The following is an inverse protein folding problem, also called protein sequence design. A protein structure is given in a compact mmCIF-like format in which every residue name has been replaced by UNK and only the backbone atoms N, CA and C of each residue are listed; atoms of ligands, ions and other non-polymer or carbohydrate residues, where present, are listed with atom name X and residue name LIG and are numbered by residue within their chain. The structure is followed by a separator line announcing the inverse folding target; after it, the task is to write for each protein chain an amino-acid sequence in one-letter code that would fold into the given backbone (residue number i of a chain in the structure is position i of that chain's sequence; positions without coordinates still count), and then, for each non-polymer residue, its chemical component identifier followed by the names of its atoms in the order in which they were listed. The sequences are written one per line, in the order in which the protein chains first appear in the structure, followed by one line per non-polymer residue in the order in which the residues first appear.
data_IF_231017196872
#
_entry.id   IF_231017196872
#
_cell.length_a   1.000
_cell.length_b   1.000
_cell.length_c   1.000
_cell.angle_alpha   90.00
_cell.angle_beta   90.00
_cell.angle_gamma   90.00
#
_symmetry.space_group_name_H-M   'P 1'
#
loop_
_entity.id
_entity.type
_entity.pdbx_description
1 polymer ?
#
# COMPACT_ATOMS: atom_id res chain seq x y z
N UNK A 1 8.49 -28.00 22.07
CA UNK A 1 7.97 -27.36 21.52
C UNK A 1 6.48 -26.43 22.24
N UNK A 2 6.49 -25.28 22.27
CA UNK A 2 5.90 -24.29 23.08
C UNK A 2 4.50 -24.80 21.67
N UNK A 3 3.17 -24.84 22.95
CA UNK A 3 1.84 -25.57 21.93
C UNK A 3 1.47 -24.13 21.65
N UNK A 4 1.32 -23.58 20.42
CA UNK A 4 0.60 -22.71 19.70
C UNK A 4 -1.04 -22.64 20.69
N UNK A 5 -1.60 -21.43 21.19
CA UNK A 5 -3.16 -21.41 21.13
C UNK A 5 -3.62 -21.49 20.16
N UNK A 6 -5.47 -21.85 20.26
CA UNK A 6 -5.91 -21.33 19.16
C UNK A 6 -5.90 -20.32 18.20
N UNK A 7 -5.76 -19.02 19.36
CA UNK A 7 -6.10 -17.31 19.04
C UNK A 7 -4.30 -17.39 18.30
N UNK A 8 -3.60 -17.88 18.43
CA UNK A 8 -2.01 -17.80 17.90
C UNK A 8 -1.99 -18.39 16.41
N UNK A 9 -2.81 -19.24 16.14
CA UNK A 9 -3.15 -19.88 15.14
C UNK A 9 -3.98 -19.03 14.18
N UNK A 10 -4.88 -18.58 14.93
CA UNK A 10 -5.95 -17.11 13.56
C UNK A 10 -4.71 -16.15 13.29
N UNK A 11 -3.98 -15.50 14.53
CA UNK A 11 -3.02 -14.23 14.27
C UNK A 11 -2.17 -14.84 13.31
N UNK A 12 -1.28 -15.99 13.17
CA UNK A 12 -0.72 -16.44 12.03
C UNK A 12 -1.31 -16.62 10.52
N UNK A 13 -2.87 -16.96 11.00
CA UNK A 13 -3.24 -17.38 9.48
C UNK A 13 -3.46 -16.14 8.89
N UNK A 14 -3.89 -14.65 9.97
CA UNK A 14 -4.03 -13.25 9.37
C UNK A 14 -2.50 -12.96 9.08
N UNK A 15 -1.42 -13.18 9.27
CA UNK A 15 -0.26 -12.54 8.47
C UNK A 15 0.28 -13.24 7.55
N UNK A 16 -0.30 -14.64 7.56
CA UNK A 16 -0.17 -15.54 6.04
C UNK A 16 -0.60 -14.36 4.94
N UNK A 17 -2.25 -14.43 5.07
CA UNK A 17 -3.45 -13.78 4.35
C UNK A 17 -2.13 -12.30 3.96
N UNK A 18 -1.87 -11.67 4.65
CA UNK A 18 -1.02 -10.53 4.37
C UNK A 18 -0.29 -11.04 3.87
N UNK A 19 0.77 -11.77 3.98
CA UNK A 19 2.10 -12.08 3.11
C UNK A 19 1.95 -12.75 1.56
N UNK A 20 0.84 -13.11 1.71
CA UNK A 20 0.00 -13.92 0.28
C UNK A 20 -0.43 -12.30 -0.46
N UNK A 21 -1.06 -11.40 0.40
CA UNK A 21 -1.32 -10.06 -0.63
C UNK A 21 0.02 -9.53 -0.85
N UNK A 22 0.71 -8.93 -0.05
CA UNK A 22 2.23 -8.54 -0.07
C UNK A 22 3.01 -8.89 -1.68
N UNK A 23 2.79 -10.13 -1.44
CA UNK A 23 3.93 -10.95 -2.58
C UNK A 23 2.98 -11.16 -3.96
N UNK A 24 1.75 -11.00 -3.77
CA UNK A 24 1.10 -10.52 -4.90
C UNK A 24 1.30 -9.17 -5.51
N UNK A 25 1.57 -8.14 -4.86
CA UNK A 25 1.50 -6.75 -4.91
C UNK A 25 3.44 -6.70 -5.91
N UNK A 26 3.97 -7.45 -4.80
CA UNK A 26 5.82 -7.37 -5.62
C UNK A 26 5.71 -7.99 -6.54
N UNK A 27 4.42 -9.25 -7.06
CA UNK A 27 4.77 -9.82 -8.51
C UNK A 27 4.41 -9.08 -9.76
N UNK A 28 3.05 -8.00 -9.26
CA UNK A 28 2.69 -7.10 -10.18
C UNK A 28 3.37 -5.69 -10.28
N UNK A 29 4.09 -5.51 -9.04
CA UNK A 29 5.45 -4.06 -9.51
C UNK A 29 6.40 -4.61 -10.40
N UNK A 30 7.19 -6.06 -9.77
CA UNK A 30 8.16 -6.46 -11.07
C UNK A 30 7.71 -6.79 -12.33
N UNK A 31 6.25 -7.36 -12.73
CA UNK A 31 6.04 -7.40 -13.99
C UNK A 31 5.68 -6.08 -14.68
N UNK A 32 5.43 -4.84 -14.50
CA UNK A 32 5.29 -3.53 -14.26
C UNK A 32 6.56 -2.80 -14.73
N UNK A 33 7.87 -3.74 -13.66
CA UNK A 33 8.67 -2.92 -14.37
C UNK A 33 10.30 -3.35 -15.21
N UNK A 34 9.02 -4.58 -15.61
CA UNK A 34 9.61 -5.84 -16.81
C UNK A 34 9.37 -5.08 -18.11
N UNK A 35 7.76 -4.55 -17.81
CA UNK A 35 7.10 -4.33 -18.66
C UNK A 35 7.52 -2.71 -19.45
N UNK A 36 7.58 -1.50 -18.39
CA UNK A 36 8.84 -0.69 -18.19
C UNK A 36 10.08 -0.78 -19.42
N UNK A 37 10.67 -1.67 -19.29
CA UNK A 37 12.07 -2.05 -19.66
C UNK A 37 12.00 -3.01 -20.89
N UNK A 38 11.09 -3.77 -20.98
CA UNK A 38 11.01 -4.38 -22.49
C UNK A 38 9.45 -3.90 -23.54
N UNK A 39 8.66 -3.51 -22.78
CA UNK A 39 7.25 -2.88 -23.20
C UNK A 39 7.41 -2.28 -24.59
N UNK A 40 8.18 -1.30 -23.66
CA UNK A 40 8.30 0.59 -24.39
C UNK A 40 9.35 -0.21 -26.02
N UNK A 41 10.17 -0.91 -25.64
CA UNK A 41 10.96 -0.83 -26.84
C UNK A 41 10.22 -1.59 -28.07
N UNK A 42 9.00 -2.99 -27.36
CA UNK A 42 8.10 -3.56 -28.52
C UNK A 42 6.85 -2.85 -28.78
N UNK A 43 6.32 -1.78 -28.15
CA UNK A 43 5.46 -1.17 -28.79
C UNK A 43 5.84 0.24 -29.46
N UNK A 44 6.57 0.90 -29.38
CA UNK A 44 7.11 1.95 -29.62
C UNK A 44 7.12 3.33 -29.41
N UNK A 45 6.52 2.86 -27.47
CA UNK A 45 5.50 4.30 -26.79
C UNK A 45 6.82 5.23 -26.80
N UNK A 46 6.45 6.26 -27.06
CA UNK A 46 7.58 7.67 -26.65
C UNK A 46 7.42 7.71 -25.03
N UNK A 47 7.95 7.38 -24.15
CA UNK A 47 8.03 7.85 -22.70
C UNK A 47 9.43 8.60 -22.73
N UNK A 48 8.88 9.77 -21.86
CA UNK A 48 9.75 10.63 -21.58
C UNK A 48 10.82 9.76 -20.55
N UNK A 49 12.69 10.20 -21.15
CA UNK A 49 13.56 9.45 -20.66
C UNK A 49 13.50 8.81 -19.16
N UNK A 50 13.46 10.54 -18.24
CA UNK A 50 13.36 11.03 -17.10
C UNK A 50 12.09 9.93 -15.97
N UNK A 51 11.21 9.95 -16.84
CA UNK A 51 9.20 9.11 -15.94
C UNK A 51 10.16 7.73 -16.09
N UNK A 52 10.87 7.22 -17.17
CA UNK A 52 11.33 6.19 -16.87
C UNK A 52 12.36 5.45 -16.01
N UNK A 53 13.16 5.99 -15.71
CA UNK A 53 14.21 5.84 -14.71
C UNK A 53 13.47 6.57 -13.02
N UNK A 54 12.56 6.92 -13.08
CA UNK A 54 11.97 7.20 -12.17
C UNK A 54 10.88 6.34 -11.46
N UNK A 55 10.09 6.21 -12.35
CA UNK A 55 9.24 5.11 -11.99
C UNK A 55 9.67 3.10 -11.63
N UNK A 56 11.06 3.74 -12.37
CA UNK A 56 11.96 1.98 -12.10
C UNK A 56 12.55 2.46 -10.78
N UNK A 57 13.04 3.32 -10.28
CA UNK A 57 13.28 3.63 -9.06
C UNK A 57 12.31 3.59 -7.99
N UNK A 58 10.84 4.13 -7.95
CA UNK A 58 9.68 3.91 -7.30
C UNK A 58 9.06 2.51 -7.18
N UNK A 59 8.84 1.81 -8.25
CA UNK A 59 8.56 0.27 -7.73
C UNK A 59 9.67 -0.21 -6.96
N UNK A 60 11.21 -0.08 -7.20
CA UNK A 60 12.36 -0.99 -6.81
C UNK A 60 11.99 -0.62 -5.30
N UNK A 61 11.79 0.62 -4.55
CA UNK A 61 11.65 1.22 -3.14
C UNK A 61 9.97 0.68 -3.01
N UNK A 62 9.46 0.49 -3.42
CA UNK A 62 8.12 -0.12 -3.11
C UNK A 62 8.38 -1.74 -2.52
N UNK A 63 8.68 -2.87 -4.03
CA UNK A 63 9.29 -3.71 -3.49
C UNK A 63 9.52 -3.67 -2.45
N UNK A 64 11.30 -3.57 -2.54
CA UNK A 64 12.24 -3.78 -1.21
C UNK A 64 11.20 -3.25 0.30
N UNK A 65 10.20 -2.43 0.31
CA UNK A 65 9.66 -2.15 1.48
C UNK A 65 8.50 -3.46 1.87
N UNK A 66 8.13 -3.60 0.93
CA UNK A 66 7.01 -5.04 0.95
C UNK A 66 7.83 -6.47 1.22
N UNK A 67 9.00 -6.58 0.72
CA UNK A 67 10.01 -7.83 0.79
C UNK A 67 10.74 -7.57 2.09
N UNK A 68 10.73 -6.34 2.95
CA UNK A 68 10.95 -6.18 4.50
C UNK A 68 9.60 -6.73 5.43
N UNK A 69 8.74 -6.43 5.25
CA UNK A 69 7.65 -6.82 5.80
C UNK A 69 7.54 -8.28 5.02
N UNK A 70 7.55 -8.80 4.23
CA UNK A 70 7.17 -10.26 4.06
C UNK A 70 8.18 -11.10 5.10
N UNK A 71 9.65 -10.71 4.98
CA UNK A 71 10.33 -11.32 5.89
C UNK A 71 10.38 -10.93 7.50
N UNK A 72 9.84 -9.30 7.72
CA UNK A 72 9.38 -9.29 8.80
C UNK A 72 8.24 -10.42 9.45
N UNK A 73 7.37 -10.75 9.06
CA UNK A 73 6.14 -10.94 9.11
C UNK A 73 6.56 -12.72 9.39
N UNK A 74 7.14 -12.85 8.34
CA UNK A 74 7.76 -14.63 8.28
C UNK A 74 8.70 -14.98 10.00
N UNK A 75 9.35 -13.85 10.14
CA UNK A 75 10.36 -14.02 11.41
C UNK A 75 9.09 -14.36 12.68
N UNK A 76 8.60 -13.20 12.41
CA UNK A 76 7.35 -13.37 13.48
C UNK A 76 6.31 -14.61 13.69
N UNK A 77 5.94 -15.50 12.37
CA UNK A 77 4.83 -16.74 12.20
C UNK A 77 6.00 -17.90 12.68
N UNK A 78 7.44 -17.73 12.47
CA UNK A 78 8.94 -18.74 12.94
C UNK A 78 8.94 -18.48 14.44
N UNK A 79 8.56 -17.48 14.76
CA UNK A 79 9.05 -17.29 16.91
C UNK A 79 7.53 -17.66 17.23
N UNK A 80 7.13 -18.65 17.98
CA UNK A 80 5.86 -18.39 19.08
C UNK A 80 6.00 -17.24 19.95
N UNK A 81 7.07 -16.79 20.87
CA UNK A 81 7.28 -15.70 21.80
C UNK A 81 6.59 -14.53 20.68
N UNK A 82 7.76 -14.50 19.52
CA UNK A 82 7.26 -12.93 18.81
C UNK A 82 6.01 -13.15 18.59
N UNK A 83 5.34 -14.00 17.88
CA UNK A 83 3.85 -13.93 17.58
C UNK A 83 2.95 -13.82 17.90
N UNK A 84 3.09 -14.27 19.69
CA UNK A 84 2.24 -13.76 20.77
C UNK A 84 2.27 -12.58 21.10
N UNK A 85 3.59 -11.68 20.81
CA UNK A 85 3.87 -10.41 21.46
C UNK A 85 3.08 -9.62 20.56
N UNK A 86 3.42 -9.55 19.05
CA UNK A 86 2.76 -9.21 18.16
C UNK A 86 1.27 -9.30 18.17
N UNK A 87 0.51 -10.16 18.47
CA UNK A 87 -0.70 -10.91 18.43
C UNK A 87 -1.16 -9.77 19.68
N UNK A 88 -0.70 -9.57 21.07
CA UNK A 88 -1.11 -9.00 21.91
C UNK A 88 -0.89 -7.29 21.74
N UNK A 89 0.11 -6.40 20.83
CA UNK A 89 0.47 -5.76 20.54
C UNK A 89 -0.65 -4.42 19.34
N UNK A 90 -0.69 -6.15 18.84
CA UNK A 90 -2.12 -5.75 17.39
C UNK A 90 -3.44 -5.57 18.09
N UNK A 91 -4.15 -5.90 19.12
CA UNK A 91 -5.07 -6.08 19.69
C UNK A 91 -5.03 -5.23 20.95
N UNK A 92 -4.20 -4.04 21.56
CA UNK A 92 -3.75 -3.20 22.16
C UNK A 92 -4.48 -2.08 21.40
N UNK A 93 -5.14 -1.31 22.02
CA UNK A 93 -6.18 0.19 21.72
C UNK A 93 -5.48 1.08 21.48
N UNK A 94 -4.21 1.18 22.02
CA UNK A 94 -3.57 2.40 22.08
C UNK A 94 -2.65 1.96 20.60
N UNK A 95 -2.14 1.30 20.21
CA UNK A 95 -1.43 1.44 19.10
C UNK A 95 -2.55 1.11 17.71
N UNK A 96 -3.98 0.66 17.80
CA UNK A 96 -4.70 1.21 17.16
C UNK A 96 -5.00 2.12 16.66
N UNK A 97 -5.37 2.81 17.64
CA UNK A 97 -5.56 4.47 17.72
C UNK A 97 -4.45 5.45 17.18
N UNK A 98 -2.81 5.22 17.68
CA UNK A 98 -1.60 5.63 17.03
C UNK A 98 -2.05 5.68 15.24
N UNK A 99 -2.20 4.06 14.79
CA UNK A 99 -2.34 4.11 13.28
C UNK A 99 -3.09 4.17 12.65
N UNK A 100 -4.48 4.40 13.26
CA UNK A 100 -5.45 5.18 12.95
C UNK A 100 -5.45 7.04 12.77
N UNK A 101 -5.09 7.40 13.76
CA UNK A 101 -4.71 9.23 13.84
C UNK A 101 -3.67 9.30 12.37
N UNK A 102 -2.97 8.34 12.71
CA UNK A 102 -1.39 8.63 11.98
C UNK A 102 -2.03 8.34 9.92
N UNK A 103 -2.99 7.58 10.12
CA UNK A 103 -3.63 7.21 8.77
C UNK A 103 -4.31 8.81 8.70
N UNK A 104 -5.42 8.84 9.37
CA UNK A 104 -5.84 9.86 9.12
C UNK A 104 -5.25 11.45 9.14
N UNK A 105 -4.04 11.71 9.28
CA UNK A 105 -2.99 12.48 9.05
C UNK A 105 -2.56 12.62 7.76
N UNK A 106 -2.00 10.78 7.55
CA UNK A 106 -1.50 10.70 5.91
C UNK A 106 -2.88 11.18 5.27
N UNK A 107 -3.86 10.78 5.34
CA UNK A 107 -5.03 10.95 4.12
C UNK A 107 -4.87 12.68 4.20
N UNK A 108 -5.43 13.43 5.13
CA UNK A 108 -5.47 14.91 5.23
C UNK A 108 -4.50 15.59 4.53
N UNK A 109 -3.01 14.95 4.44
CA UNK A 109 -1.92 16.07 3.60
C UNK A 109 -1.83 15.48 2.33
N UNK A 110 -2.02 14.28 1.78
CA UNK A 110 -2.13 13.44 0.36
C UNK A 110 -3.51 14.18 -0.08
N UNK A 111 -4.35 14.19 0.23
CA UNK A 111 -5.92 14.73 -0.01
C UNK A 111 -5.55 16.21 -0.70
N UNK A 112 -4.32 17.05 0.89
CA UNK A 112 -4.54 18.70 -0.05
C UNK A 112 -3.69 18.47 -0.71
N UNK A 113 -2.31 17.74 -1.29
CA UNK A 113 -1.37 17.67 -1.93
C UNK A 113 -1.97 17.63 -3.41
N UNK A 114 -2.85 16.78 -3.29
CA UNK A 114 -3.78 16.17 -4.87
C UNK A 114 -4.56 17.69 -4.90
N UNK A 115 -5.21 18.48 -4.27
CA UNK A 115 -6.31 19.74 -4.81
C UNK A 115 -4.98 20.78 -4.94
N UNK A 116 -3.98 21.12 -4.49
CA UNK A 116 -2.82 21.80 -4.72
C UNK A 116 -2.43 21.38 -6.30
N UNK A 117 -1.98 19.93 -6.44
CA UNK A 117 -1.41 19.88 -7.90
C UNK A 117 -2.65 20.03 -8.76
N UNK A 118 -3.71 19.80 -8.46
CA UNK A 118 -4.84 20.06 -9.62
C UNK A 118 -5.21 21.64 -9.99
N UNK A 119 -5.29 22.46 -9.00
CA UNK A 119 -5.06 23.66 -9.09
C UNK A 119 -3.55 24.07 -9.52
N UNK A 120 -1.84 23.74 -9.41
CA UNK A 120 -1.27 24.06 -10.22
C UNK A 120 -1.47 23.38 -11.45
N UNK A 121 -1.95 22.46 -11.60
CA UNK A 121 -2.05 21.76 -13.40
C UNK A 121 -3.26 22.62 -14.00
N UNK A 122 -4.16 23.33 -13.54
CA UNK A 122 -5.16 23.92 -13.90
C UNK A 122 -4.52 24.90 -15.13
N UNK A 123 -3.21 25.79 -14.22
CA UNK A 123 -2.02 26.72 -15.24
C UNK A 123 -1.17 26.32 -16.10
N UNK A 124 -0.76 24.96 -15.72
CA UNK A 124 0.49 24.36 -16.53
C UNK A 124 0.08 23.55 -17.18
N UNK A 125 -0.64 22.56 -16.79
CA UNK A 125 -1.15 21.21 -17.55
C UNK A 125 -2.55 20.83 -17.91
N UNK A 126 -3.31 20.49 -18.52
CA UNK A 126 -4.42 20.14 -18.52
C UNK A 126 -4.03 18.61 -17.87
N UNK A 127 -3.58 17.43 -17.96
CA UNK A 127 -3.24 16.26 -17.78
C UNK A 127 -3.11 16.13 -16.56
N UNK A 128 -2.39 17.14 -16.25
CA UNK A 128 -1.96 17.22 -14.64
C UNK A 128 -3.29 17.58 -13.44
N UNK A 129 -3.94 18.31 -13.86
CA UNK A 129 -5.73 18.98 -13.44
C UNK A 129 -6.46 17.40 -13.43
N UNK A 130 -6.42 16.92 -14.67
CA UNK A 130 -7.47 15.45 -14.69
C UNK A 130 -6.92 14.78 -13.66
N UNK A 131 -6.14 13.86 -14.49
CA UNK A 131 -4.97 13.11 -13.46
C UNK A 131 -5.16 13.33 -11.91
N UNK A 132 -4.59 14.73 -11.11
CA UNK A 132 -5.04 14.81 -9.99
C UNK A 132 -6.34 14.90 -9.46
N UNK A 133 -7.23 15.51 -10.62
CA UNK A 133 -8.32 15.50 -9.48
C UNK A 133 -9.31 14.25 -10.34
N UNK A 134 -8.65 13.34 -10.53
CA UNK A 134 -9.59 11.99 -10.75
C UNK A 134 -9.04 11.28 -9.67
N UNK A 135 -7.89 11.29 -9.46
CA UNK A 135 -7.28 10.56 -7.87
C UNK A 135 -8.35 10.98 -6.73
N UNK A 136 -8.72 12.40 -6.67
CA UNK A 136 -9.03 12.59 -5.68
C UNK A 136 -10.88 12.34 -5.55
N UNK A 137 -11.28 12.59 -6.70
CA UNK A 137 -13.03 12.00 -6.79
C UNK A 137 -12.42 9.93 -6.84
N UNK A 138 -11.64 9.79 -7.28
CA UNK A 138 -11.54 7.96 -6.90
C UNK A 138 -11.14 7.80 -5.84
N UNK A 139 -10.42 8.63 -4.81
CA UNK A 139 -10.19 8.46 -3.33
C UNK A 139 -11.50 8.59 -3.14
N UNK A 140 -11.90 9.70 -3.37
CA UNK A 140 -13.78 9.67 -2.59
C UNK A 140 -14.35 8.88 -2.45
N UNK A 141 -15.05 8.26 -4.05
CA UNK A 141 -15.38 7.33 -4.40
C UNK A 141 -15.18 6.16 -3.56
N UNK A 142 -14.11 5.38 -3.76
CA UNK A 142 -13.43 4.25 -2.22
C UNK A 142 -13.98 4.65 -1.12
N UNK A 143 -13.35 5.80 -0.11
CA UNK A 143 -13.62 6.29 0.90
C UNK A 143 -15.33 6.34 1.07
N UNK A 144 -16.05 6.56 0.61
CA UNK A 144 -17.75 6.37 0.43
C UNK A 144 -18.36 5.13 0.08
N UNK A 145 -17.97 4.24 -0.31
CA UNK A 145 -18.53 3.01 -0.58
C UNK A 145 -17.67 2.00 0.59
N UNK A 146 -16.40 2.49 1.66
CA UNK A 146 -16.03 1.84 2.53
C UNK A 146 -16.38 2.48 3.59
N UNK A 147 -16.60 3.20 3.75
CA UNK A 147 -17.61 3.82 4.92
C UNK A 147 -18.84 3.03 4.62
N UNK A 148 -20.10 3.13 3.92
CA UNK A 148 -21.22 2.49 3.52
C UNK A 148 -20.52 1.22 4.17
N UNK A 149 -20.13 0.29 3.39
CA UNK A 149 -19.58 -1.27 4.11
C UNK A 149 -19.70 -1.19 5.16
N UNK A 150 -18.80 -0.20 5.95
CA UNK A 150 -18.46 -0.58 7.49
C UNK A 150 -19.47 -0.23 8.03
N UNK A 151 -19.94 0.64 7.83
CA UNK A 151 -20.80 1.49 8.78
C UNK A 151 -22.37 0.11 8.82
N UNK A 152 -22.48 -0.14 7.72
CA UNK A 152 -23.67 -1.44 7.88
C UNK A 152 -23.19 -2.48 8.61
N UNK A 153 -21.86 -2.86 8.31
CA UNK A 153 -21.14 -4.17 9.03
C UNK A 153 -20.91 -4.12 10.16
N UNK A 154 -20.70 -3.10 11.25
CA UNK A 154 -20.32 -2.26 12.82
C UNK A 154 -21.25 -1.79 13.15
#
# INVERSE_FOLDING_TARGET
MEKLTSADQVYRDRLIRKNRWYGLVVLVLLFSMLFLRFGIQLFELSIQEHGKDFLSGLFSAIILTFVIFIFRNTRIMNNPKMLRKARIESTDERTQNIVLRAQSIATYFLTASLVVASVIGSFFDPLLLKVSSGLLYLFGLIYMVSYFYYRKKM
#
